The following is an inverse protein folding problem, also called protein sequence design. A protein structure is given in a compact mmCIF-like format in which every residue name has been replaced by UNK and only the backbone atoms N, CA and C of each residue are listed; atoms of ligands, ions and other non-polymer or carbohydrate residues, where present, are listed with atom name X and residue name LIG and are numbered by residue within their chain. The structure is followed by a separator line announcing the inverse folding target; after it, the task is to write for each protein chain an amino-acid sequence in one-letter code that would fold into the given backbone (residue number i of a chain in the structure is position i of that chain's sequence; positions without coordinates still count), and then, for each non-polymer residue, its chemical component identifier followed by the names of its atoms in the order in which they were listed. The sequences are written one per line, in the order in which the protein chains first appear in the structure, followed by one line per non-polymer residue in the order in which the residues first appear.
data_IF_462362685272
#
_entry.id   IF_462362685272
#
_cell.length_a   1.000
_cell.length_b   1.000
_cell.length_c   1.000
_cell.angle_alpha   90.00
_cell.angle_beta   90.00
_cell.angle_gamma   90.00
#
_symmetry.space_group_name_H-M   'P 1'
#
loop_
_entity.id
_entity.type
_entity.pdbx_description
1 polymer ?
#
# COMPACT_ATOMS: atom_id res chain seq x y z
N UNK A 1 -29.53 8.74 -2.07
CA UNK A 1 -27.74 9.55 -2.86
C UNK A 1 -26.83 8.75 -1.54
N UNK A 2 -26.19 7.84 -1.52
CA UNK A 2 -25.30 7.24 -1.48
C UNK A 2 -23.97 7.83 -1.38
N UNK A 3 -23.77 9.10 -1.39
CA UNK A 3 -22.73 9.86 -1.00
C UNK A 3 -21.80 10.24 -0.17
N UNK A 4 -22.01 9.88 1.05
CA UNK A 4 -21.69 9.83 2.15
C UNK A 4 -20.68 9.03 2.68
N UNK A 5 -20.57 8.00 2.02
CA UNK A 5 -19.37 6.99 2.65
C UNK A 5 -18.35 6.98 1.69
N UNK A 6 -17.81 7.50 1.15
CA UNK A 6 -16.46 8.06 0.69
C UNK A 6 -15.01 8.20 2.10
N UNK A 7 -14.64 6.84 2.31
CA UNK A 7 -13.19 7.02 3.57
C UNK A 7 -12.29 8.30 2.34
N UNK A 8 -11.65 8.99 3.27
CA UNK A 8 -11.09 9.66 2.39
C UNK A 8 -9.80 10.07 4.19
N UNK A 9 -8.68 9.79 3.68
CA UNK A 9 -7.91 9.92 4.48
C UNK A 9 -6.18 10.21 4.00
N UNK A 10 -5.30 10.57 4.30
CA UNK A 10 -3.80 11.08 4.35
C UNK A 10 -3.27 10.22 4.85
N UNK A 11 -2.39 9.63 4.19
CA UNK A 11 -0.94 8.64 4.64
C UNK A 11 0.47 8.90 4.10
N UNK A 12 1.35 8.98 5.14
CA UNK A 12 2.80 9.18 5.18
C UNK A 12 3.31 7.81 5.61
N UNK A 13 4.41 7.81 4.91
CA UNK A 13 5.34 6.46 5.85
C UNK A 13 6.24 5.69 4.24
N UNK A 14 7.09 5.13 4.89
CA UNK A 14 8.46 4.25 4.17
C UNK A 14 7.84 3.44 3.50
N UNK A 15 8.68 3.13 2.27
CA UNK A 15 8.29 2.23 1.44
C UNK A 15 9.85 1.40 0.83
N UNK A 16 9.83 0.30 0.79
CA UNK A 16 11.37 -0.66 0.54
C UNK A 16 10.43 -1.46 -0.81
N UNK A 17 11.37 -1.31 -1.56
CA UNK A 17 10.67 -1.92 -2.83
C UNK A 17 12.31 -2.74 -3.39
N UNK A 18 12.01 -3.89 -3.99
CA UNK A 18 13.29 -5.03 -4.77
C UNK A 18 13.07 -4.96 -5.93
N UNK A 19 13.82 -5.35 -6.83
CA UNK A 19 13.21 -5.51 -8.42
C UNK A 19 14.76 -6.02 -8.93
N UNK A 20 14.54 -7.43 -9.30
CA UNK A 20 15.47 -7.99 -9.72
C UNK A 20 14.76 -9.52 -10.95
N UNK A 21 15.70 -10.04 -10.82
CA UNK A 21 15.63 -11.47 -11.85
C UNK A 21 15.26 -12.38 -10.94
N UNK A 22 14.75 -13.74 -11.55
CA UNK A 22 15.16 -14.73 -10.44
C UNK A 22 14.71 -15.69 -11.72
N UNK A 23 15.83 -17.10 -11.88
CA UNK A 23 15.42 -17.94 -13.41
C UNK A 23 15.21 -17.39 -14.39
N UNK A 24 15.98 -15.97 -14.97
CA UNK A 24 15.73 -15.24 -15.92
C UNK A 24 14.24 -14.90 -16.14
N UNK A 25 13.61 -14.44 -15.13
CA UNK A 25 12.05 -13.47 -15.16
C UNK A 25 12.27 -12.73 -13.69
N UNK A 26 11.61 -11.61 -14.43
CA UNK A 26 11.64 -10.18 -13.89
C UNK A 26 10.72 -10.51 -12.60
N UNK A 27 11.25 -10.10 -11.06
CA UNK A 27 11.07 -10.35 -10.25
C UNK A 27 10.19 -8.71 -9.30
N UNK A 28 9.09 -8.67 -8.68
CA UNK A 28 9.35 -7.11 -8.03
C UNK A 28 8.52 -7.71 -6.41
N UNK A 29 9.18 -7.14 -5.49
CA UNK A 29 8.61 -7.24 -4.23
C UNK A 29 8.84 -5.60 -3.98
N UNK A 30 7.52 -4.93 -3.07
CA UNK A 30 7.35 -4.11 -2.29
C UNK A 30 6.30 -4.08 -0.87
N UNK A 31 7.68 -3.51 -0.02
CA UNK A 31 6.37 -3.38 1.45
C UNK A 31 6.42 -1.61 1.58
N UNK A 32 5.27 -0.82 1.79
CA UNK A 32 4.53 0.07 2.55
C UNK A 32 3.94 0.05 3.12
N UNK A 33 4.52 0.93 3.65
CA UNK A 33 3.31 1.39 5.63
C UNK A 33 3.46 2.90 5.13
N UNK A 34 1.60 3.03 5.84
CA UNK A 34 1.18 4.42 6.11
C UNK A 34 0.70 4.37 7.09
N UNK A 35 1.10 5.55 8.13
CA UNK A 35 0.25 6.33 8.94
C UNK A 35 -0.47 7.30 8.69
N UNK A 36 -1.49 6.85 9.03
CA UNK A 36 -2.97 7.40 8.25
C UNK A 36 -3.64 8.69 9.29
N UNK A 37 -3.84 9.51 8.56
CA UNK A 37 -4.15 11.01 9.70
C UNK A 37 -5.30 11.68 8.52
N UNK A 38 -6.16 12.83 9.59
CA UNK A 38 -7.15 13.14 8.72
C UNK A 38 -8.42 12.50 8.04
N UNK A 39 -8.41 10.89 9.15
CA UNK A 39 -9.43 9.89 8.64
C UNK A 39 -10.80 10.41 8.89
N UNK A 40 -11.68 10.89 7.31
CA UNK A 40 -13.25 11.21 7.69
C UNK A 40 -13.83 9.47 7.60
N UNK A 41 -14.45 9.36 7.92
CA UNK A 41 -15.73 8.30 8.23
C UNK A 41 -14.90 6.82 8.74
N UNK A 42 -13.50 6.92 9.32
CA UNK A 42 -12.77 5.67 9.62
C UNK A 42 -11.78 6.35 10.78
N UNK A 43 -11.51 4.88 12.09
CA UNK A 43 -10.44 5.29 12.66
C UNK A 43 -9.27 5.83 12.16
N UNK A 44 -8.12 6.22 12.75
CA UNK A 44 -7.25 6.91 12.18
C UNK A 44 -5.70 5.35 12.90
N UNK A 45 -5.23 5.39 12.07
CA UNK A 45 -4.39 3.95 12.14
C UNK A 45 -3.01 3.81 11.00
N UNK A 46 -2.58 2.96 11.02
CA UNK A 46 -1.37 2.18 10.48
C UNK A 46 -1.51 1.01 9.15
N UNK A 47 -1.77 1.53 8.30
CA UNK A 47 -1.71 0.51 6.95
C UNK A 47 -0.20 -0.27 6.67
N UNK A 48 -0.11 -1.02 6.31
CA UNK A 48 0.74 -1.56 5.74
C UNK A 48 0.26 -2.55 4.23
N UNK A 49 1.04 -2.61 3.09
CA UNK A 49 0.88 -3.20 2.24
C UNK A 49 1.95 -3.94 1.36
N UNK A 50 1.93 -4.98 1.10
CA UNK A 50 2.95 -5.92 0.96
C UNK A 50 2.28 -6.38 -0.60
N UNK A 51 3.34 -6.16 -2.01
CA UNK A 51 3.45 -6.30 -3.41
C UNK A 51 4.14 -7.36 -3.42
N UNK A 52 3.51 -8.60 -4.30
CA UNK A 52 4.90 -9.58 -4.99
C UNK A 52 4.10 -10.06 -6.36
N UNK A 53 5.13 -9.66 -7.03
CA UNK A 53 4.78 -9.51 -8.72
C UNK A 53 5.40 -10.88 -9.24
N UNK A 54 5.06 -12.47 -9.44
CA UNK A 54 5.64 -12.65 -9.17
C UNK A 54 5.22 -13.71 -11.13
N UNK A 55 6.20 -13.41 -12.39
CA UNK A 55 5.68 -14.31 -13.72
C UNK A 55 5.54 -15.58 -14.06
N UNK A 56 4.78 -16.31 -14.04
CA UNK A 56 4.21 -17.25 -14.49
C UNK A 56 4.39 -17.82 -15.64
#
# INVERSE_FOLDING_TARGET
MLDGFRSETYGIGPQIAYSGEFDGRPIYASLRAYNEFETKNRTEGVGAFFTLSIPF
#
